data_IF_250333143690
#
_entry.id   IF_250333143690
#
_cell.length_a   1.000
_cell.length_b   1.000
_cell.length_c   1.000
_cell.angle_alpha   90.00
_cell.angle_beta   90.00
_cell.angle_gamma   90.00
#
_symmetry.space_group_name_H-M   'P 1'
#
loop_
_entity.id
_entity.type
_entity.pdbx_description
1 polymer ?
#
# COMPACT_ATOMS: atom_id res chain seq x y z
N UNK A 1 0.12 4.05 -30.61
CA UNK A 1 -0.53 3.09 -31.64
C UNK A 1 -0.21 1.93 -30.74
N UNK A 2 0.08 1.43 -29.65
CA UNK A 2 0.28 0.39 -28.60
C UNK A 2 -1.29 0.20 -28.41
N UNK A 3 -2.05 1.46 -27.72
CA UNK A 3 -3.18 1.51 -26.98
C UNK A 3 -4.05 0.82 -27.95
N UNK A 4 -4.47 1.42 -28.94
CA UNK A 4 -5.25 1.05 -30.03
C UNK A 4 -5.50 -0.97 -30.25
N UNK A 5 -4.57 -1.58 -29.71
CA UNK A 5 -4.15 -2.88 -30.01
C UNK A 5 -5.20 -3.50 -28.83
N UNK A 6 -4.46 -2.68 -27.60
CA UNK A 6 -4.87 -3.58 -26.01
C UNK A 6 -6.39 -3.15 -25.85
N UNK A 7 -6.80 -2.19 -26.23
CA UNK A 7 -8.62 -1.62 -26.30
C UNK A 7 -9.20 -2.63 -27.17
N UNK A 8 -8.63 -2.98 -28.06
CA UNK A 8 -9.27 -4.60 -28.84
C UNK A 8 -8.91 -5.74 -27.79
N UNK A 9 -8.31 -5.80 -27.36
CA UNK A 9 -8.13 -7.13 -26.46
C UNK A 9 -8.82 -6.85 -25.38
N UNK A 10 -9.01 -5.64 -24.42
CA UNK A 10 -9.70 -5.78 -23.54
C UNK A 10 -11.52 -5.87 -23.76
N UNK A 11 -11.23 -5.61 -24.75
CA UNK A 11 -13.17 -6.60 -25.45
C UNK A 11 -13.46 -7.73 -25.90
N UNK A 12 -12.23 -8.60 -25.65
CA UNK A 12 -12.19 -9.50 -26.40
C UNK A 12 -12.54 -10.56 -24.37
N UNK A 13 -13.12 -11.79 -24.47
CA UNK A 13 -13.14 -12.46 -23.53
C UNK A 13 -11.73 -13.24 -23.00
N UNK A 14 -11.54 -13.43 -21.85
CA UNK A 14 -10.04 -13.50 -21.55
C UNK A 14 -9.80 -15.27 -21.46
N UNK A 15 -10.74 -15.57 -22.12
CA UNK A 15 -11.03 -17.25 -22.31
C UNK A 15 -9.88 -17.38 -24.21
N UNK A 16 -10.38 -16.65 -24.70
CA UNK A 16 -9.90 -16.82 -26.24
C UNK A 16 -8.66 -16.15 -26.36
N UNK A 17 -7.98 -15.40 -25.62
CA UNK A 17 -6.39 -14.59 -25.52
C UNK A 17 -5.28 -15.64 -25.11
N UNK A 18 -4.41 -15.57 -25.94
CA UNK A 18 -3.14 -16.46 -25.61
C UNK A 18 -2.47 -15.98 -24.25
N UNK A 19 -1.45 -16.76 -24.02
CA UNK A 19 -0.45 -16.62 -22.74
C UNK A 19 0.29 -14.75 -22.74
N UNK A 20 0.71 -14.60 -24.40
CA UNK A 20 1.46 -13.24 -24.60
C UNK A 20 0.61 -12.65 -23.88
N UNK A 21 -1.02 -12.33 -24.90
CA UNK A 21 -1.57 -11.09 -25.13
C UNK A 21 -2.02 -11.15 -23.36
N UNK A 22 -2.26 -12.08 -22.75
CA UNK A 22 -2.78 -11.54 -21.07
C UNK A 22 -1.43 -11.26 -20.80
N UNK A 23 -0.09 -11.56 -20.76
CA UNK A 23 0.46 -10.74 -19.98
C UNK A 23 0.73 -9.81 -20.49
N UNK A 24 0.61 -8.91 -21.79
CA UNK A 24 0.57 -7.47 -22.22
C UNK A 24 -0.51 -7.06 -21.71
N UNK A 25 -1.93 -7.53 -21.27
CA UNK A 25 -3.09 -6.79 -20.94
C UNK A 25 -2.38 -6.42 -18.98
N UNK A 26 -2.21 -7.60 -18.62
CA UNK A 26 -1.63 -7.44 -17.44
C UNK A 26 -0.82 -6.26 -17.18
N UNK A 27 0.17 -5.87 -17.72
CA UNK A 27 1.40 -4.89 -17.85
C UNK A 27 0.71 -3.29 -18.10
N UNK A 28 -0.31 -3.57 -18.84
CA UNK A 28 -0.78 -2.25 -19.08
C UNK A 28 -1.91 -1.98 -17.99
N UNK A 29 -2.68 -3.32 -17.56
CA UNK A 29 -3.40 -3.00 -16.50
C UNK A 29 -2.41 -2.27 -15.13
N UNK A 30 -1.33 -2.82 -15.25
CA UNK A 30 -0.27 -2.50 -14.21
C UNK A 30 0.41 -0.98 -14.03
N UNK A 31 0.40 -0.03 -15.68
CA UNK A 31 0.51 1.08 -15.91
C UNK A 31 -0.56 1.75 -15.81
N UNK A 32 -1.24 1.82 -16.90
CA UNK A 32 -2.42 2.64 -16.62
C UNK A 32 -3.69 2.45 -15.54
N UNK A 33 -3.78 1.85 -14.96
CA UNK A 33 -4.49 1.00 -13.86
C UNK A 33 -4.07 1.83 -12.68
N UNK A 34 -5.26 1.88 -11.77
CA UNK A 34 -5.43 2.70 -10.38
C UNK A 34 -4.21 1.30 -9.01
N UNK A 35 -3.20 0.51 -10.03
CA UNK A 35 -2.13 0.21 -9.10
C UNK A 35 -0.83 0.72 -9.54
N UNK A 36 -1.39 1.89 -10.55
CA UNK A 36 0.03 2.59 -11.48
C UNK A 36 0.95 3.64 -9.95
N UNK A 37 0.20 3.82 -8.88
CA UNK A 37 0.71 4.37 -8.40
C UNK A 37 1.49 3.51 -7.07
N UNK A 38 1.17 1.88 -7.24
CA UNK A 38 2.58 1.21 -6.25
C UNK A 38 3.36 0.69 -7.25
N UNK A 39 3.36 1.08 -8.70
CA UNK A 39 4.63 0.68 -9.68
C UNK A 39 4.96 2.26 -9.79
N UNK A 40 4.35 3.11 -9.32
CA UNK A 40 5.22 4.13 -9.18
C UNK A 40 6.35 3.93 -7.72
N UNK A 41 5.60 4.12 -6.58
CA UNK A 41 6.13 3.65 -5.43
C UNK A 41 7.35 3.01 -5.35
N UNK A 42 6.85 1.46 -5.74
CA UNK A 42 8.44 0.90 -5.84
C UNK A 42 9.54 1.41 -6.61
N UNK A 43 9.44 1.93 -7.68
CA UNK A 43 10.26 3.21 -8.86
C UNK A 43 11.05 3.80 -8.03
N UNK A 44 10.18 4.67 -7.37
CA UNK A 44 10.56 5.73 -7.19
C UNK A 44 11.42 5.60 -5.17
N UNK A 45 11.12 4.03 -4.66
CA UNK A 45 11.00 3.93 -3.06
C UNK A 45 10.53 4.82 -2.91
N UNK A 46 9.16 5.27 -2.90
CA UNK A 46 9.06 6.16 -1.99
C UNK A 46 7.69 5.44 -0.42
N UNK A 47 7.89 5.99 0.46
CA UNK A 47 7.27 5.63 1.54
C UNK A 47 5.66 5.82 1.36
N UNK A 48 5.06 4.39 1.69
CA UNK A 48 3.30 4.45 1.32
C UNK A 48 2.95 3.85 2.93
N UNK A 49 1.52 5.09 2.89
CA UNK A 49 1.09 4.43 4.27
C UNK A 49 -0.52 4.04 4.17
N UNK A 50 -0.45 2.73 4.39
CA UNK A 50 -0.91 1.78 4.29
C UNK A 50 -2.14 1.68 5.43
N UNK A 51 -3.81 1.80 5.31
CA UNK A 51 -4.44 1.44 6.53
C UNK A 51 -4.78 -0.12 6.07
N UNK A 52 -4.98 -0.75 7.69
CA UNK A 52 -5.15 -2.09 7.84
C UNK A 52 -6.28 -2.23 8.45
N UNK A 53 -7.56 -3.32 8.43
CA UNK A 53 -8.74 -2.89 8.70
C UNK A 53 -8.83 -3.25 10.30
N UNK A 54 -7.84 -3.21 10.84
CA UNK A 54 -7.77 -3.61 12.50
C UNK A 54 -7.40 -1.70 12.91
N UNK A 55 -7.68 -1.01 12.33
CA UNK A 55 -7.70 0.42 12.21
C UNK A 55 -5.73 0.93 13.16
N UNK A 56 -5.48 -0.03 11.97
CA UNK A 56 -3.57 0.36 12.41
C UNK A 56 -3.28 0.93 10.55
N UNK A 57 -2.14 1.74 10.70
CA UNK A 57 -1.50 2.20 9.88
C UNK A 57 -0.18 1.71 10.15
N UNK A 58 0.36 1.24 8.64
CA UNK A 58 1.88 1.00 8.29
C UNK A 58 2.04 1.74 7.25
N UNK A 59 3.38 2.24 8.37
CA UNK A 59 4.39 3.01 7.63
C UNK A 59 5.13 1.95 6.47
N UNK A 60 5.50 2.34 5.00
CA UNK A 60 6.38 1.14 4.81
C UNK A 60 6.91 1.81 3.42
N UNK A 61 8.46 0.96 3.27
CA UNK A 61 8.31 0.97 1.64
C UNK A 61 8.18 -0.28 0.81
N UNK A 62 7.41 -0.48 -0.95
CA UNK A 62 7.14 -1.41 -0.81
C UNK A 62 8.49 -1.75 -1.66
N UNK A 63 8.86 -3.23 -2.45
CA UNK A 63 9.62 -3.39 -2.50
C UNK A 63 9.12 -4.49 -4.01
N UNK A 64 7.86 -5.15 -3.79
CA UNK A 64 7.34 -5.62 -5.04
C UNK A 64 5.87 -5.90 -4.66
N UNK A 65 5.06 -5.91 -5.59
CA UNK A 65 3.93 -5.79 -5.35
C UNK A 65 3.12 -6.81 -6.59
N UNK A 66 1.88 -7.74 -6.25
CA UNK A 66 1.22 -8.56 -7.34
C UNK A 66 -0.51 -7.96 -7.17
N UNK A 67 -0.96 -8.55 -8.29
CA UNK A 67 -2.23 -8.18 -9.44
C UNK A 67 -3.32 -8.28 -7.89
N UNK A 68 -2.89 -9.13 -6.97
CA UNK A 68 -3.71 -9.29 -5.73
C UNK A 68 -3.52 -8.40 -4.67
N UNK A 69 -2.97 -7.28 -4.61
CA UNK A 69 -2.19 -6.32 -4.23
C UNK A 69 -1.48 -7.16 -2.71
N UNK A 70 -0.82 -8.09 -3.03
CA UNK A 70 -0.13 -8.60 -2.45
C UNK A 70 1.48 -7.98 -2.18
N UNK A 71 1.74 -7.37 -1.19
CA UNK A 71 2.80 -6.77 -1.09
C UNK A 71 4.02 -7.21 -0.34
N UNK A 72 5.20 -6.68 -0.67
CA UNK A 72 6.57 -7.53 -0.01
C UNK A 72 7.20 -5.61 0.72
N UNK A 73 7.22 -5.17 1.94
CA UNK A 73 6.97 -4.36 2.34
C UNK A 73 8.77 -4.30 3.16
N UNK A 74 9.42 -3.39 3.44
CA UNK A 74 10.84 -3.32 3.94
C UNK A 74 10.17 -1.53 4.48
N UNK A 75 11.01 -2.08 6.14
CA UNK A 75 10.91 -0.88 7.11
C UNK A 75 9.78 -0.66 7.71
N UNK A 76 9.03 -1.97 7.50
CA UNK A 76 7.93 -1.43 8.52
C UNK A 76 7.27 -1.23 9.71
N UNK A 77 6.94 0.08 9.71
CA UNK A 77 6.67 0.68 11.21
C UNK A 77 5.07 1.04 11.15
N UNK A 78 4.53 -0.01 11.93
CA UNK A 78 3.50 -0.12 12.51
C UNK A 78 2.95 0.99 13.62
N UNK A 79 1.66 1.54 12.81
CA UNK A 79 1.15 2.65 14.23
C UNK A 79 -0.13 2.12 14.41
N UNK A 80 -0.58 2.50 15.96
CA UNK A 80 -2.01 2.44 15.92
C UNK A 80 -2.41 3.48 17.50
N UNK A 81 -3.67 3.34 17.80
CA UNK A 81 -3.91 4.31 19.04
C UNK A 81 -4.47 3.20 19.92
N UNK A 82 -3.92 3.49 21.18
CA UNK A 82 -4.43 2.45 22.35
C UNK A 82 -5.35 3.99 23.00
N UNK A 83 -6.83 3.65 23.34
CA UNK A 83 -7.21 4.46 24.63
C UNK A 83 -6.95 3.42 25.74
N UNK A 84 -6.22 3.57 27.00
CA UNK A 84 -5.68 2.92 28.38
C UNK A 84 -7.48 2.88 29.24
N UNK A 85 -7.67 1.97 29.58
CA UNK A 85 -8.76 2.07 30.57
C UNK A 85 -8.21 2.53 32.02
N UNK A 86 -8.60 3.52 32.74
CA UNK A 86 -7.80 4.16 33.95
C UNK A 86 -8.53 3.45 35.03
N UNK A 87 -7.98 3.02 36.09
CA UNK A 87 -8.70 2.59 37.78
C UNK A 87 -9.46 2.53 37.72
N UNK A 88 -10.51 3.71 37.61
CA UNK A 88 -11.90 4.26 37.61
C UNK A 88 -12.59 3.93 36.27
N UNK A 89 -12.58 2.91 35.39
CA UNK A 89 -13.20 2.61 34.37
C UNK A 89 -13.26 3.62 33.34
N UNK A 90 -13.26 4.91 33.29
CA UNK A 90 -13.15 5.99 32.57
C UNK A 90 -12.03 5.96 31.40
N UNK A 91 -12.39 6.36 29.92
CA UNK A 91 -11.48 6.33 28.39
C UNK A 91 -10.39 7.06 29.34
N UNK A 92 -8.94 6.55 29.39
CA UNK A 92 -8.14 7.59 29.46
C UNK A 92 -7.44 8.53 27.90
N UNK A 93 -6.49 9.23 27.97
CA UNK A 93 -6.12 10.15 27.18
C UNK A 93 -5.72 8.79 25.83
N UNK A 94 -5.83 9.32 24.69
CA UNK A 94 -5.34 8.39 23.26
C UNK A 94 -3.96 8.48 23.14
N UNK A 95 -3.62 6.86 23.39
CA UNK A 95 -1.94 7.16 23.03
C UNK A 95 -1.55 6.76 21.99
N UNK A 96 -0.80 7.11 21.17
CA UNK A 96 -0.19 6.41 19.71
C UNK A 96 0.90 5.62 20.19
N UNK A 97 0.69 4.22 20.11
CA UNK A 97 1.89 2.95 19.80
C UNK A 97 2.57 2.91 19.02
N UNK A 98 3.99 2.81 18.53
CA UNK A 98 4.35 1.87 17.26
C UNK A 98 5.27 0.92 17.73
N UNK A 99 5.59 0.31 16.57
CA UNK A 99 6.08 -0.69 16.43
C UNK A 99 7.43 -0.96 15.29
N UNK A 100 8.46 -1.52 15.30
CA UNK A 100 9.26 -1.47 14.28
C UNK A 100 9.11 -2.74 13.68
N UNK A 101 9.21 -3.38 12.71
CA UNK A 101 9.25 -4.52 11.97
C UNK A 101 10.36 -4.50 10.30
N UNK A 102 11.33 -5.25 10.79
CA UNK A 102 12.44 -4.83 9.40
C UNK A 102 12.05 -5.65 8.16
N UNK A 103 11.18 -7.16 8.38
CA UNK A 103 10.51 -7.18 6.99
C UNK A 103 9.05 -7.47 7.15
N UNK A 104 7.77 -7.56 6.69
CA UNK A 104 7.07 -7.52 6.38
C UNK A 104 6.18 -7.70 5.23
N UNK A 105 5.35 -8.90 4.75
CA UNK A 105 3.72 -8.74 4.01
C UNK A 105 2.34 -8.39 3.82
N UNK A 106 2.45 -7.40 3.03
CA UNK A 106 0.81 -6.98 3.48
C UNK A 106 0.20 -7.97 2.50
N UNK A 107 -1.14 -8.45 2.42
CA UNK A 107 -2.56 -9.09 2.21
C UNK A 107 -3.74 -8.33 1.91
N UNK A 108 -4.22 -8.21 0.59
CA UNK A 108 -4.84 -7.54 0.18
C UNK A 108 -6.41 -7.64 1.12
N UNK A 109 -6.31 -8.91 1.41
CA UNK A 109 -7.69 -9.43 2.88
C UNK A 109 -7.79 -8.21 3.79
N UNK A 110 -6.58 -7.70 4.43
CA UNK A 110 -6.31 -6.76 5.30
C UNK A 110 -6.06 -5.09 5.40
N UNK A 111 -6.17 -5.06 3.75
CA UNK A 111 -6.09 -3.84 3.60
C UNK A 111 -7.65 -2.71 3.66
N UNK A 112 -7.59 -1.72 3.72
CA UNK A 112 -8.79 -0.98 4.28
C UNK A 112 -8.40 0.04 2.82
N UNK A 113 -7.65 0.52 2.69
CA UNK A 113 -7.04 2.20 1.93
C UNK A 113 -5.69 2.19 1.79
N UNK A 114 -4.98 2.59 0.44
CA UNK A 114 -3.52 2.87 0.06
C UNK A 114 -3.57 4.52 0.29
N UNK A 115 -2.43 5.07 0.72
CA UNK A 115 -2.77 6.76 0.48
C UNK A 115 -1.09 6.86 0.05
N UNK A 116 -0.13 7.64 -0.14
CA UNK A 116 0.98 8.28 -0.93
C UNK A 116 1.22 8.92 1.01
N UNK A 117 2.23 8.41 1.59
CA UNK A 117 2.66 9.35 2.84
C UNK A 117 3.55 10.27 2.22
N UNK A 118 2.41 11.68 2.02
CA UNK A 118 3.30 12.48 1.83
C UNK A 118 3.60 13.43 2.86
N UNK A 119 5.59 13.24 3.04
CA UNK A 119 6.57 14.26 3.40
C UNK A 119 6.32 14.03 5.01
N UNK A 120 7.04 12.94 4.94
CA UNK A 120 7.68 13.26 6.68
C UNK A 120 7.99 14.92 6.78
N UNK A 121 6.98 15.75 6.96
CA UNK A 121 8.18 16.86 7.64
C UNK A 121 8.78 16.70 8.85
N UNK A 122 10.26 17.06 8.68
CA UNK A 122 10.87 17.00 9.55
C UNK A 122 10.51 17.06 10.93
N UNK A 123 10.56 16.25 12.19
CA UNK A 123 10.40 16.78 13.66
C UNK A 123 11.16 17.36 13.76
N UNK A 124 10.97 18.68 13.61
CA UNK A 124 11.70 20.19 14.41
C UNK A 124 12.36 19.91 15.69
N UNK A 125 13.65 18.61 16.39
CA UNK A 125 14.20 18.49 17.16
C UNK A 125 14.55 20.10 17.52
N UNK A 126 14.29 20.50 18.53
CA UNK A 126 14.29 21.43 19.52
C UNK A 126 14.46 23.31 19.02
N UNK A 127 13.78 23.98 20.35
CA UNK A 127 14.16 25.04 20.80
C UNK A 127 13.76 24.97 21.90
N UNK A 128 14.94 25.43 22.62
CA UNK A 128 14.91 25.39 24.27
C UNK A 128 13.66 26.05 24.54
#
# INVERSE_FOLDING_TARGET
MADSKIQELLTKPRNELTEYEISLLEEHEFSAGPLSILQTAVRSHTQVLISIRNNRKLLARVKAFDRHCNMVLENVKEMWTETPRLANGKKGRPVLKRRFRNLGTAKLDTLNEMGEAIGTQPIRTGQA
#
